data_IF_664607843411
#
_entry.id   IF_664607843411
#
_cell.length_a   1.000
_cell.length_b   1.000
_cell.length_c   1.000
_cell.angle_alpha   90.00
_cell.angle_beta   90.00
_cell.angle_gamma   90.00
#
_symmetry.space_group_name_H-M   'P 1'
#
loop_
_entity.id
_entity.type
_entity.pdbx_description
1 polymer ?
#
# COMPACT_ATOMS: atom_id res chain seq x y z
N UNK A 1 9.31 13.78 32.48
CA UNK A 1 9.16 12.48 32.57
C UNK A 1 8.54 12.02 30.60
N UNK A 2 9.41 11.96 30.01
CA UNK A 2 9.04 11.36 28.76
C UNK A 2 8.36 9.99 28.92
N UNK A 3 6.74 10.54 28.38
CA UNK A 3 6.30 8.90 28.15
C UNK A 3 6.48 7.76 27.35
N UNK A 4 6.45 6.42 27.65
CA UNK A 4 6.52 5.71 26.66
C UNK A 4 6.02 5.68 25.21
N UNK A 5 6.55 5.78 24.20
CA UNK A 5 5.81 6.44 22.57
C UNK A 5 4.41 4.90 23.47
N UNK A 6 3.54 5.49 22.39
CA UNK A 6 2.31 4.65 22.66
C UNK A 6 2.30 4.18 21.81
N UNK A 7 2.24 3.37 21.99
CA UNK A 7 1.55 2.00 20.56
C UNK A 7 0.45 2.29 19.51
N UNK A 8 1.01 2.43 18.35
CA UNK A 8 -0.20 3.15 17.27
C UNK A 8 -0.50 1.64 16.64
N UNK A 9 -1.95 1.24 16.35
CA UNK A 9 -2.14 0.39 15.57
C UNK A 9 -2.14 0.98 14.10
N UNK A 10 -1.40 0.23 13.29
CA UNK A 10 -1.23 -0.03 11.54
C UNK A 10 -2.68 -0.52 10.94
N UNK A 11 -3.27 0.68 10.58
CA UNK A 11 -4.71 0.21 10.04
C UNK A 11 -5.16 0.53 8.62
N UNK A 12 -5.42 -0.70 7.49
CA UNK A 12 -4.60 -0.69 6.34
C UNK A 12 -6.67 -0.97 5.99
N UNK A 13 -7.25 0.00 5.20
CA UNK A 13 -8.49 0.01 4.78
C UNK A 13 -8.72 0.31 3.31
N UNK A 14 -8.83 -1.53 3.17
CA UNK A 14 -8.71 -2.00 1.80
C UNK A 14 -10.07 -2.41 1.13
N UNK A 15 -10.37 -2.69 -0.02
CA UNK A 15 -11.62 -2.38 -0.55
C UNK A 15 -12.56 -3.48 -0.34
N UNK A 16 -11.53 -4.26 -0.31
CA UNK A 16 -12.05 -6.00 0.49
C UNK A 16 -11.88 -6.32 2.09
N UNK A 17 -11.19 -5.92 2.71
CA UNK A 17 -10.69 -6.17 4.35
C UNK A 17 -10.60 -4.89 4.54
N UNK A 18 -10.54 -4.64 5.86
CA UNK A 18 -9.91 -3.68 6.84
C UNK A 18 -8.96 -4.89 7.51
N UNK A 19 -7.57 -4.04 7.61
CA UNK A 19 -6.52 -4.89 8.44
C UNK A 19 -6.03 -4.30 9.53
N UNK A 20 -5.39 -4.11 10.74
CA UNK A 20 -5.06 -4.21 11.85
C UNK A 20 -3.84 -4.73 12.70
N UNK A 21 -2.42 -3.81 12.37
CA UNK A 21 -1.60 -4.43 13.03
C UNK A 21 -1.04 -3.99 14.28
N UNK A 22 -0.97 -4.80 15.21
CA UNK A 22 0.05 -3.70 16.85
C UNK A 22 1.39 -4.45 16.75
N UNK A 23 2.27 -3.57 16.82
CA UNK A 23 3.56 -4.03 16.66
C UNK A 23 4.59 -3.28 18.01
N UNK A 24 5.13 -4.28 18.79
CA UNK A 24 5.98 -3.97 19.53
C UNK A 24 7.49 -4.19 19.77
N UNK A 25 8.45 -3.27 20.20
CA UNK A 25 9.71 -2.99 19.61
C UNK A 25 9.93 -3.94 20.86
N UNK A 26 11.07 -4.64 20.50
CA UNK A 26 12.05 -5.85 21.05
C UNK A 26 13.29 -6.13 20.75
N UNK A 27 14.11 -5.01 21.57
CA UNK A 27 15.47 -4.66 21.70
C UNK A 27 15.01 -3.87 20.06
N UNK A 28 16.34 -4.80 19.01
CA UNK A 28 16.20 -3.88 17.47
C UNK A 28 15.54 -4.77 16.58
N UNK A 29 13.78 -5.10 16.93
CA UNK A 29 13.57 -6.04 16.43
C UNK A 29 11.70 -5.77 16.76
N UNK A 30 10.79 -6.35 15.90
CA UNK A 30 9.45 -6.16 16.65
C UNK A 30 9.02 -7.38 16.53
N UNK A 31 7.79 -7.12 17.30
CA UNK A 31 6.87 -8.65 17.87
C UNK A 31 5.56 -8.24 16.82
N UNK A 32 4.72 -8.70 16.68
CA UNK A 32 3.39 -8.44 16.51
C UNK A 32 3.04 -9.20 17.42
N UNK A 33 2.26 -7.89 18.45
CA UNK A 33 1.30 -8.26 19.31
C UNK A 33 0.03 -8.46 18.51
N UNK A 34 -1.23 -8.46 18.27
CA UNK A 34 -1.82 -8.27 17.52
C UNK A 34 -2.30 -8.11 16.21
N UNK A 35 -2.72 -8.87 15.42
CA UNK A 35 -3.08 -9.00 13.73
C UNK A 35 -4.76 -9.28 14.03
N UNK A 36 -5.31 -8.56 13.10
CA UNK A 36 -7.01 -8.90 12.37
C UNK A 36 -7.08 -8.47 11.05
N UNK A 37 -8.09 -9.28 10.48
CA UNK A 37 -8.94 -8.57 9.29
C UNK A 37 -10.26 -9.13 9.35
N UNK A 38 -10.92 -8.22 8.87
CA UNK A 38 -12.60 -8.01 8.93
C UNK A 38 -12.33 -7.84 7.18
N UNK A 39 -13.80 -8.78 6.77
CA UNK A 39 -14.41 -8.38 5.61
C UNK A 39 -14.73 -6.76 5.45
N UNK A 40 -15.37 -6.32 4.25
CA UNK A 40 -15.28 -5.04 3.89
C UNK A 40 -16.92 -5.61 2.73
N UNK A 41 -18.06 -5.03 2.25
CA UNK A 41 -18.36 -5.42 1.76
C UNK A 41 -18.57 -5.13 0.34
N UNK A 42 -19.02 -5.60 -0.31
CA UNK A 42 -18.97 -5.56 -1.30
C UNK A 42 -19.02 -3.33 -1.96
N UNK A 43 -18.72 -3.23 -3.01
CA UNK A 43 -18.69 -1.60 -3.63
C UNK A 43 -18.90 -0.76 -2.51
N UNK A 44 -18.33 -0.99 -1.06
CA UNK A 44 -18.55 -0.11 -0.14
C UNK A 44 -16.95 1.02 -0.11
N UNK A 45 -16.04 0.33 -0.82
CA UNK A 45 -14.89 1.30 -1.19
C UNK A 45 -14.60 0.80 -2.83
N UNK A 46 -14.76 1.89 -3.67
CA UNK A 46 -14.62 1.99 -5.12
C UNK A 46 -13.31 2.88 -5.76
N UNK A 47 -12.40 2.40 -6.11
CA UNK A 47 -11.29 3.34 -6.67
C UNK A 47 -10.50 3.83 -5.17
N UNK A 48 -10.44 3.78 -4.01
CA UNK A 48 -10.40 4.35 -3.09
C UNK A 48 -11.18 5.36 -2.14
N UNK A 49 -11.97 5.67 -3.13
CA UNK A 49 -13.53 6.28 -2.37
C UNK A 49 -14.27 5.72 -1.79
N UNK A 50 -14.38 6.17 -0.33
CA UNK A 50 -15.50 5.20 0.62
C UNK A 50 -16.46 5.52 0.10
N UNK A 51 -17.77 4.53 -0.08
CA UNK A 51 -19.12 5.07 -0.98
C UNK A 51 -19.78 4.72 0.29
N UNK A 52 -19.59 3.29 0.87
CA UNK A 52 -20.53 3.22 2.34
C UNK A 52 -19.97 3.42 3.75
N UNK A 53 -19.80 4.86 4.18
CA UNK A 53 -18.98 4.87 4.73
C UNK A 53 -19.82 4.16 6.45
N UNK A 54 -20.99 4.07 6.88
CA UNK A 54 -21.37 3.26 7.73
C UNK A 54 -20.85 1.64 7.68
N UNK A 55 -20.95 1.08 6.17
CA UNK A 55 -20.17 -0.25 6.29
C UNK A 55 -18.79 -0.60 6.59
N UNK A 56 -18.09 0.50 5.87
CA UNK A 56 -16.44 0.34 6.73
C UNK A 56 -16.31 0.77 8.17
N UNK A 57 -17.38 1.88 8.67
CA UNK A 57 -16.96 2.06 10.25
C UNK A 57 -17.57 0.83 10.85
N UNK A 58 -18.57 0.34 10.34
CA UNK A 58 -18.91 -1.34 10.97
C UNK A 58 -18.39 -2.45 11.19
N UNK A 59 -17.04 -2.39 9.98
CA UNK A 59 -16.22 -3.70 9.44
C UNK A 59 -14.72 -3.36 10.50
N UNK A 60 -14.67 -1.73 10.80
CA UNK A 60 -13.40 -1.47 11.30
C UNK A 60 -13.85 -1.79 13.25
N UNK A 61 -14.91 -1.51 13.35
CA UNK A 61 -15.76 -1.64 14.55
C UNK A 61 -15.82 -3.34 15.04
N UNK A 62 -16.00 -3.78 14.46
CA UNK A 62 -15.82 -5.61 14.32
C UNK A 62 -14.54 -5.78 14.50
N UNK A 63 -13.53 -5.20 13.78
CA UNK A 63 -12.10 -5.83 13.54
C UNK A 63 -11.55 -5.79 14.90
N UNK A 64 -11.48 -4.50 15.95
CA UNK A 64 -11.22 -4.18 17.13
C UNK A 64 -11.95 -4.78 17.68
N UNK A 65 -13.45 -5.22 17.48
CA UNK A 65 -14.22 -5.67 19.17
C UNK A 65 -13.91 -7.12 19.17
N UNK A 66 -13.72 -7.69 18.18
CA UNK A 66 -13.47 -9.06 17.83
C UNK A 66 -12.17 -9.54 18.33
N UNK A 67 -11.23 -8.30 18.54
CA UNK A 67 -9.75 -8.69 18.53
C UNK A 67 -9.40 -7.77 20.01
N UNK A 68 -10.08 -8.72 21.34
CA UNK A 68 -9.19 -7.98 22.54
C UNK A 68 -7.62 -7.70 22.47
N UNK A 69 -6.84 -7.94 21.96
CA UNK A 69 -5.72 -7.95 21.47
C UNK A 69 -5.29 -6.72 21.16
N UNK A 70 -6.16 -5.76 19.81
CA UNK A 70 -6.07 -4.87 19.68
C UNK A 70 -6.42 -4.01 20.22
N UNK A 71 -5.77 -2.85 21.55
CA UNK A 71 -6.26 -2.18 22.60
C UNK A 71 -5.98 -1.13 22.32
N UNK A 72 -5.10 -0.65 21.63
CA UNK A 72 -4.61 0.68 21.10
C UNK A 72 -5.94 1.79 20.34
N UNK A 73 -6.44 2.54 20.88
CA UNK A 73 -7.33 3.53 20.39
C UNK A 73 -6.53 4.83 19.01
N UNK A 74 -5.32 5.05 19.05
CA UNK A 74 -4.36 5.46 17.87
C UNK A 74 -4.28 4.64 17.02
N UNK A 75 -4.53 5.26 15.75
CA UNK A 75 -4.13 4.88 14.38
C UNK A 75 -3.03 5.17 13.72
N UNK A 76 -2.65 4.47 12.76
CA UNK A 76 -2.16 5.27 11.74
C UNK A 76 -2.91 4.36 10.26
N UNK A 77 -3.22 5.16 9.35
CA UNK A 77 -4.14 5.17 8.42
C UNK A 77 -3.55 5.27 7.06
N UNK A 78 -3.60 4.90 5.82
CA UNK A 78 -2.95 5.18 4.82
C UNK A 78 -4.35 5.54 3.68
N UNK A 79 -3.49 6.26 2.61
CA UNK A 79 -4.39 6.99 1.15
C UNK A 79 -3.61 6.51 0.35
N UNK A 80 -3.78 5.87 -1.17
CA UNK A 80 -3.91 6.08 -1.98
C UNK A 80 -4.55 6.27 -2.84
N UNK A 81 -4.21 5.62 -4.96
CA UNK A 81 -5.25 5.98 -5.88
C UNK A 81 -4.88 7.87 -6.32
N UNK A 82 -6.26 8.09 -6.79
CA UNK A 82 -5.99 9.64 -7.24
C UNK A 82 -6.82 10.49 -6.70
N UNK A 83 -6.42 10.34 -5.21
CA UNK A 83 -6.32 11.26 -3.94
C UNK A 83 -5.13 11.94 -3.94
N UNK A 84 -3.88 11.05 -3.86
CA UNK A 84 -2.52 11.12 -3.36
C UNK A 84 -1.47 11.39 -4.49
N UNK A 85 -0.89 12.60 -4.84
CA UNK A 85 0.21 12.70 -5.67
C UNK A 85 1.70 12.34 -4.79
N UNK A 86 2.34 11.47 -5.10
CA UNK A 86 3.83 11.30 -5.17
C UNK A 86 4.41 11.86 -5.92
N UNK A 87 5.20 13.17 -5.80
CA UNK A 87 6.19 13.60 -7.32
C UNK A 87 7.64 13.91 -6.29
N UNK A 88 8.97 13.15 -7.29
CA UNK A 88 10.27 13.92 -7.30
C UNK A 88 10.37 15.54 -7.89
N UNK A 89 10.54 16.36 -7.25
CA UNK A 89 10.43 17.42 -8.18
C UNK A 89 11.74 18.50 -8.12
N UNK A 90 12.66 18.71 -8.68
CA UNK A 90 13.70 19.50 -8.71
C UNK A 90 13.92 20.67 -8.73
N UNK A 91 14.61 21.61 -7.50
CA UNK A 91 14.43 22.73 -7.05
C UNK A 91 15.58 23.70 -7.01
N UNK A 92 15.52 24.93 -6.75
CA UNK A 92 16.97 25.98 -6.36
C UNK A 92 17.20 25.94 -4.73
N UNK A 93 18.87 25.59 -4.69
CA UNK A 93 19.20 25.26 -3.67
C UNK A 93 18.63 26.26 -2.42
N UNK A 94 18.03 26.00 -1.60
CA UNK A 94 17.40 26.64 -0.61
C UNK A 94 17.38 26.11 0.68
N UNK A 95 17.42 26.85 2.08
CA UNK A 95 17.64 26.60 3.57
C UNK A 95 15.59 25.54 3.39
N UNK A 96 15.69 24.75 4.75
CA UNK A 96 14.69 24.46 5.26
C UNK A 96 13.87 25.24 5.49
N UNK A 97 14.12 26.13 5.53
CA UNK A 97 12.89 27.50 6.34
C UNK A 97 12.46 28.46 5.02
N UNK A 98 13.04 28.11 3.92
CA UNK A 98 12.68 29.22 2.47
C UNK A 98 11.88 28.26 2.09
N UNK A 99 12.12 26.80 2.14
CA UNK A 99 11.23 25.56 1.31
C UNK A 99 10.17 25.78 2.40
N UNK A 100 9.70 25.63 3.19
CA UNK A 100 8.89 26.16 4.40
C UNK A 100 7.81 26.94 3.66
N UNK A 101 8.37 28.35 3.43
CA UNK A 101 7.34 29.12 2.79
C UNK A 101 7.30 29.11 1.48
N UNK A 102 7.93 28.51 0.86
CA UNK A 102 7.52 28.19 -0.91
C UNK A 102 7.12 26.82 -1.01
N UNK A 103 7.28 26.24 -0.48
CA UNK A 103 6.65 24.52 -0.83
C UNK A 103 5.09 25.29 -1.49
N UNK A 104 4.41 25.29 -1.29
CA UNK A 104 2.82 25.37 -1.70
C UNK A 104 3.41 25.89 -3.21
N UNK A 105 3.89 27.48 -3.31
CA UNK A 105 4.15 28.09 -4.35
C UNK A 105 4.58 26.63 -5.69
N UNK A 106 5.77 26.15 -5.18
CA UNK A 106 6.42 25.25 -5.87
C UNK A 106 5.47 24.19 -6.20
N UNK A 107 5.00 23.36 -5.92
CA UNK A 107 3.96 22.78 -5.57
C UNK A 107 2.89 23.17 -6.86
N UNK A 108 2.19 24.34 -6.76
CA UNK A 108 0.83 24.08 -8.39
C UNK A 108 1.47 24.26 -9.53
N UNK A 109 2.63 24.37 -9.69
CA UNK A 109 3.71 23.48 -11.17
C UNK A 109 3.08 22.17 -10.93
N UNK A 110 3.08 21.30 -9.72
CA UNK A 110 3.78 19.30 -10.16
C UNK A 110 2.32 19.18 -9.85
N UNK A 111 1.18 19.67 -9.26
CA UNK A 111 -0.48 18.93 -8.55
C UNK A 111 -1.10 19.47 -9.83
N UNK A 112 -2.20 18.79 -10.24
CA UNK A 112 -3.78 19.03 -10.59
C UNK A 112 -4.42 19.15 -9.90
N UNK A 113 -4.25 20.06 -8.85
CA UNK A 113 -5.71 20.22 -8.25
C UNK A 113 -5.00 21.72 -7.34
N UNK A 114 -5.89 21.99 -6.41
CA UNK A 114 -6.04 23.46 -6.36
C UNK A 114 -4.93 23.37 -4.95
N UNK A 115 -3.98 23.93 -4.32
CA UNK A 115 -3.31 23.83 -3.72
C UNK A 115 -3.80 23.61 -2.08
N UNK A 116 -4.96 24.92 -1.98
CA UNK A 116 -5.80 24.98 -0.57
C UNK A 116 -6.94 23.87 -0.56
N UNK A 117 -7.20 22.68 -1.48
CA UNK A 117 -8.00 21.22 -1.35
C UNK A 117 -6.92 20.14 -1.20
N UNK A 118 -5.54 20.27 -1.23
CA UNK A 118 -4.86 19.66 -0.32
C UNK A 118 -3.47 19.80 0.86
N UNK A 119 -4.12 18.48 1.61
CA UNK A 119 -2.64 18.49 2.38
C UNK A 119 -1.42 18.71 1.87
N UNK A 120 -0.46 19.01 1.87
CA UNK A 120 1.05 18.83 1.55
C UNK A 120 2.04 18.68 2.29
N UNK A 121 3.06 17.58 2.18
CA UNK A 121 4.19 17.57 2.55
C UNK A 121 5.39 16.93 1.57
N UNK A 122 6.27 17.11 2.39
CA UNK A 122 7.44 16.77 1.73
C UNK A 122 8.91 16.74 2.38
N UNK A 123 9.98 15.65 1.71
CA UNK A 123 11.21 15.24 2.39
C UNK A 123 12.24 15.99 1.18
N UNK A 124 13.49 16.45 1.67
CA UNK A 124 14.67 16.58 0.72
C UNK A 124 15.33 15.13 0.82
N UNK A 125 15.46 14.85 -0.41
CA UNK A 125 16.00 13.84 -1.08
C UNK A 125 17.28 14.02 -1.19
N UNK A 126 17.83 15.42 -2.04
CA UNK A 126 19.43 15.86 -1.98
C UNK A 126 19.15 17.31 -2.07
N UNK A 127 19.94 17.75 -0.91
CA UNK A 127 19.97 19.06 -0.69
C UNK A 127 21.02 19.62 -1.34
N UNK A 128 21.42 19.95 -2.70
CA UNK A 128 22.40 20.36 -3.54
C UNK A 128 23.70 20.58 -3.21
N UNK A 129 24.01 20.35 -2.25
CA UNK A 129 25.45 20.36 -1.56
C UNK A 129 26.31 19.76 -2.22
N UNK A 130 25.86 18.69 -2.95
CA UNK A 130 26.97 18.22 -3.80
C UNK A 130 27.49 18.72 -4.80
N UNK A 131 29.39 18.57 -5.53
CA UNK A 131 29.96 18.59 -6.67
C UNK A 131 28.62 18.78 -7.85
N UNK A 132 27.83 17.48 -7.79
CA UNK A 132 27.53 17.03 -9.07
C UNK A 132 25.60 17.64 -9.44
N UNK A 133 25.24 18.40 -7.80
CA UNK A 133 24.07 18.98 -7.94
C UNK A 133 23.59 20.25 -8.78
N UNK A 134 24.66 20.82 -9.43
CA UNK A 134 24.64 21.90 -10.32
C UNK A 134 23.73 23.41 -9.35
N UNK A 135 23.74 22.95 -8.26
CA UNK A 135 22.80 24.65 -7.36
C UNK A 135 21.06 23.73 -7.59
N UNK A 136 20.85 22.54 -7.53
CA UNK A 136 19.74 21.91 -7.58
C UNK A 136 19.63 21.30 -6.26
N UNK A 137 18.51 21.31 -5.90
CA UNK A 137 18.03 20.53 -4.51
C UNK A 137 16.94 19.16 -5.40
N UNK A 138 16.80 18.01 -4.77
CA UNK A 138 15.62 16.93 -5.45
C UNK A 138 14.49 16.74 -3.78
N UNK A 139 13.09 17.17 -4.32
CA UNK A 139 12.79 16.87 -2.74
C UNK A 139 11.33 15.96 -3.52
N UNK A 140 10.81 15.23 -2.41
CA UNK A 140 9.60 14.48 -2.51
C UNK A 140 8.57 14.77 -2.09
N UNK A 141 7.49 15.36 -2.93
CA UNK A 141 6.25 16.18 -2.93
C UNK A 141 5.33 15.16 -2.80
N UNK A 142 4.77 15.36 -1.44
CA UNK A 142 3.29 14.73 -0.97
C UNK A 142 2.01 15.64 -1.07
N UNK A 143 1.19 15.14 -1.63
CA UNK A 143 -0.02 16.55 -1.76
C UNK A 143 -1.04 14.86 -1.71
N UNK A 144 -2.11 15.16 -0.18
CA UNK A 144 -3.27 14.47 -0.62
C UNK A 144 -4.26 15.11 -0.34
N UNK A 145 -5.81 15.06 -1.38
CA UNK A 145 -7.06 15.71 -0.88
C UNK A 145 -7.20 15.38 0.42
N UNK A 146 -7.47 17.25 0.73
CA UNK A 146 -8.44 17.29 2.66
C UNK A 146 -9.84 16.64 2.32
N UNK A 147 -10.48 17.17 1.39
CA UNK A 147 -11.68 15.55 1.25
C UNK A 147 -11.80 13.82 1.68
N UNK A 148 -10.68 13.51 1.00
CA UNK A 148 -10.17 12.08 1.23
C UNK A 148 -9.59 11.86 2.81
N UNK A 149 -8.97 12.11 2.88
CA UNK A 149 -8.23 12.40 4.49
C UNK A 149 -9.80 13.00 5.62
N UNK A 150 -10.85 13.39 5.23
CA UNK A 150 -11.66 13.68 5.52
C UNK A 150 -12.72 12.61 5.63
N UNK A 151 -12.88 11.87 4.96
CA UNK A 151 -13.16 10.38 4.55
C UNK A 151 -13.06 9.33 5.42
N UNK A 152 -11.69 9.30 4.82
CA UNK A 152 -11.16 8.49 6.31
C UNK A 152 -10.95 8.50 7.50
N UNK A 153 -10.55 9.40 8.03
CA UNK A 153 -10.83 9.80 9.28
C UNK A 153 -12.00 10.21 9.62
N UNK A 154 -12.70 10.04 9.23
CA UNK A 154 -14.23 10.45 9.44
C UNK A 154 -14.83 8.92 10.01
N UNK A 155 -14.43 7.76 8.92
CA UNK A 155 -15.16 6.38 9.24
C UNK A 155 -14.10 5.58 10.54
N UNK A 156 -13.28 6.48 10.92
CA UNK A 156 -12.39 5.69 11.94
C UNK A 156 -12.52 6.45 12.93
N UNK A 157 -12.85 7.31 13.13
CA UNK A 157 -13.73 8.21 14.16
C UNK A 157 -15.19 7.50 14.63
N UNK A 158 -15.69 7.38 13.72
CA UNK A 158 -17.15 6.47 14.10
C UNK A 158 -17.01 5.53 14.58
N UNK A 159 -16.03 4.45 14.05
CA UNK A 159 -15.96 3.10 14.27
C UNK A 159 -15.23 3.54 16.14
N UNK A 160 -14.77 4.75 16.59
CA UNK A 160 -14.24 5.01 17.82
C UNK A 160 -13.05 4.77 18.07
N UNK A 161 -11.81 4.86 17.02
CA UNK A 161 -10.49 5.49 16.84
C UNK A 161 -10.46 6.52 16.50
N UNK A 162 -8.98 7.11 16.71
CA UNK A 162 -9.03 8.60 16.59
C UNK A 162 -6.93 7.98 15.46
N UNK A 163 -7.47 8.41 13.90
CA UNK A 163 -6.43 8.64 13.13
C UNK A 163 -5.06 9.44 13.49
N UNK A 164 -4.25 9.44 13.65
CA UNK A 164 -3.12 9.77 14.41
C UNK A 164 -1.89 10.29 13.57
N UNK A 165 -1.80 9.33 12.76
CA UNK A 165 -1.01 9.54 11.52
C UNK A 165 -1.90 9.24 10.16
N UNK A 166 -1.94 10.17 8.82
CA UNK A 166 -2.13 9.14 7.77
C UNK A 166 -1.13 9.38 6.74
N UNK A 167 -0.60 8.14 6.36
CA UNK A 167 0.62 7.86 5.61
C UNK A 167 -0.04 7.82 4.07
N UNK A 168 0.87 7.06 3.37
CA UNK A 168 0.57 6.95 2.22
C UNK A 168 1.07 5.42 1.93
N UNK A 169 -0.10 4.52 1.40
CA UNK A 169 0.27 3.23 1.12
C UNK A 169 1.98 2.47 0.27
N UNK A 170 2.26 3.34 -0.70
CA UNK A 170 3.60 3.13 -1.11
C UNK A 170 4.71 3.03 -0.39
N UNK A 171 4.46 4.03 0.95
CA UNK A 171 5.59 4.56 2.50
C UNK A 171 5.26 3.72 2.78
N UNK A 172 3.90 3.18 3.18
CA UNK A 172 4.11 1.96 4.40
C UNK A 172 4.47 0.53 3.49
N UNK A 173 4.26 0.35 2.44
CA UNK A 173 4.99 -1.06 1.90
C UNK A 173 6.46 -0.99 2.26
N UNK A 174 6.76 0.17 1.56
CA UNK A 174 8.58 0.37 1.81
C UNK A 174 9.01 -0.07 3.15
N UNK A 175 8.53 0.78 4.33
CA UNK A 175 8.44 0.60 5.77
C UNK A 175 8.43 -0.61 6.15
N UNK A 176 7.41 -1.30 5.45
CA UNK A 176 7.44 -2.97 5.84
C UNK A 176 8.63 -3.59 5.49
N UNK A 177 9.03 -3.16 4.08
CA UNK A 177 10.54 -3.71 3.29
C UNK A 177 11.41 -3.66 4.02
N UNK A 178 11.89 -2.44 4.20
CA UNK A 178 13.03 -1.97 4.97
C UNK A 178 13.19 -2.88 6.22
N UNK A 179 12.35 -3.12 7.40
CA UNK A 179 12.52 -3.76 8.15
C UNK A 179 12.71 -5.08 8.38
N UNK A 180 12.16 -5.82 7.52
CA UNK A 180 12.35 -7.31 6.92
C UNK A 180 13.18 -7.68 5.81
N UNK A 181 13.83 -7.21 5.28
CA UNK A 181 14.42 -7.28 4.16
C UNK A 181 16.04 -6.16 3.99
N UNK A 182 15.82 -5.17 4.63
CA UNK A 182 17.07 -4.28 4.65
C UNK A 182 17.25 -3.64 3.06
N UNK A 183 18.07 -2.47 3.21
CA UNK A 183 17.91 -1.74 1.50
C UNK A 183 19.34 -1.43 1.35
N UNK A 184 19.64 -1.83 0.21
CA UNK A 184 21.09 -2.47 -0.43
C UNK A 184 21.22 -1.10 -0.98
N UNK A 185 22.55 0.00 -1.61
CA UNK A 185 22.36 1.30 -1.82
C UNK A 185 22.54 0.35 -3.37
N UNK A 186 22.19 1.49 -4.40
CA UNK A 186 21.87 1.19 -5.78
C UNK A 186 20.97 0.48 -6.22
N UNK A 187 20.69 -0.39 -5.43
CA UNK A 187 19.39 -1.37 -6.13
C UNK A 187 18.07 -1.16 -6.50
N UNK A 188 17.90 -1.21 -7.91
CA UNK A 188 16.48 -1.18 -7.88
C UNK A 188 15.78 -2.20 -7.69
N UNK A 189 14.42 -1.84 -6.49
CA UNK A 189 13.30 -3.06 -6.61
C UNK A 189 11.92 -2.26 -6.48
N UNK A 190 11.33 -3.01 -7.13
CA UNK A 190 10.03 -2.90 -7.28
C UNK A 190 9.34 -3.18 -6.54
N UNK A 191 8.80 -2.60 -5.42
CA UNK A 191 7.54 -3.06 -4.82
C UNK A 191 5.83 -3.12 -5.10
N UNK A 192 5.26 -4.50 -5.65
CA UNK A 192 3.87 -4.37 -5.89
C UNK A 192 2.85 -4.92 -5.07
N UNK A 193 1.91 -3.98 -4.50
CA UNK A 193 0.89 -4.49 -3.79
C UNK A 193 -0.16 -4.81 -4.57
N UNK A 194 -0.76 -5.96 -4.97
CA UNK A 194 -1.55 -6.40 -5.75
C UNK A 194 -3.09 -6.78 -4.89
N UNK A 195 -3.57 -5.21 -4.99
CA UNK A 195 -4.88 -5.44 -3.83
C UNK A 195 -6.30 -5.77 -4.55
N UNK A 196 -7.14 -5.67 -4.27
CA UNK A 196 -8.60 -6.17 -4.74
C UNK A 196 -9.05 -5.63 -5.45
N UNK A 197 -8.96 -4.18 -5.69
CA UNK A 197 -9.19 -2.67 -6.69
C UNK A 197 -8.58 -2.56 -7.15
N UNK A 198 -6.80 -2.11 -6.77
CA UNK A 198 -5.88 -0.87 -6.93
C UNK A 198 -4.75 -2.21 -7.18
N UNK A 199 -3.49 -1.98 -7.63
CA UNK A 199 -2.04 -2.14 -7.50
C UNK A 199 -1.14 -1.39 -7.90
N UNK A 200 -0.48 -0.88 -6.08
CA UNK A 200 -0.01 -0.02 -5.76
C UNK A 200 1.27 -0.43 -6.37
N UNK A 201 2.33 0.72 -6.88
CA UNK A 201 3.43 -0.09 -7.46
C UNK A 201 4.51 1.34 -6.66
N UNK A 202 5.50 0.74 -6.43
CA UNK A 202 6.96 1.88 -5.86
C UNK A 202 7.87 1.29 -5.99
N UNK A 203 8.30 2.01 -6.87
CA UNK A 203 10.04 1.75 -7.15
C UNK A 203 10.66 2.20 -6.64
N UNK A 204 11.93 1.76 -5.81
CA UNK A 204 13.01 1.89 -4.84
C UNK A 204 14.56 1.64 -5.47
N UNK A 205 15.23 3.16 -5.11
CA UNK A 205 16.31 3.15 -5.57
C UNK A 205 17.24 3.23 -4.26
N UNK A 206 17.96 2.24 -3.99
CA UNK A 206 18.84 1.83 -2.90
C UNK A 206 17.25 2.52 -1.43
N UNK A 207 17.25 3.66 -0.83
CA UNK A 207 16.62 3.87 0.10
C UNK A 207 15.58 4.74 -0.13
N UNK A 208 15.47 5.07 -1.37
CA UNK A 208 14.78 5.66 -1.88
C UNK A 208 13.26 6.02 -2.43
N UNK A 209 11.96 6.40 -2.36
CA UNK A 209 11.50 5.97 -3.50
C UNK A 209 11.12 6.82 -4.43
N UNK A 210 11.58 6.16 -5.76
CA UNK A 210 11.80 7.12 -6.76
C UNK A 210 10.46 7.49 -7.26
N UNK A 211 9.86 6.34 -7.54
CA UNK A 211 8.93 6.60 -8.50
C UNK A 211 7.52 5.68 -7.72
N UNK A 212 6.35 6.24 -7.93
CA UNK A 212 5.67 5.34 -7.44
C UNK A 212 4.14 5.60 -8.38
N UNK A 213 3.00 4.54 -8.05
CA UNK A 213 1.99 4.60 -9.67
C UNK A 213 1.12 3.49 -8.74
N UNK A 214 -0.35 4.12 -8.50
CA UNK A 214 -1.60 3.00 -8.38
C UNK A 214 -2.36 2.98 -9.76
N UNK A 215 -2.13 1.46 -9.99
CA UNK A 215 -3.13 0.82 -11.02
C UNK A 215 -4.46 0.67 -11.05
N UNK A 216 -5.75 1.12 -11.41
CA UNK A 216 -7.25 0.53 -10.94
C UNK A 216 -7.41 -0.29 -11.55
N UNK A 217 -6.77 -1.82 -11.73
CA UNK A 217 -7.36 -3.14 -11.63
C UNK A 217 -6.31 -3.71 -10.57
N UNK A 218 -7.26 -4.77 -10.00
CA UNK A 218 -7.25 -5.59 -8.85
C UNK A 218 -7.87 -6.76 -8.86
N UNK A 219 -7.50 -7.12 -8.25
CA UNK A 219 -8.15 -8.82 -7.82
C UNK A 219 -9.62 -9.05 -7.96
N UNK A 220 -10.20 -7.64 -7.96
CA UNK A 220 -12.11 -7.69 -8.04
C UNK A 220 -12.19 -7.92 -9.71
N UNK A 221 -11.16 -7.46 -10.62
CA UNK A 221 -11.58 -7.53 -12.15
C UNK A 221 -11.37 -9.32 -12.45
N UNK A 222 -10.77 -10.27 -11.48
CA UNK A 222 -10.81 -11.52 -12.04
C UNK A 222 -12.55 -12.15 -11.66
N UNK A 223 -12.33 -11.36 -10.22
CA UNK A 223 -14.04 -12.13 -10.15
C UNK A 223 -15.23 -11.48 -10.56
N UNK A 224 -15.08 -10.37 -10.96
CA UNK A 224 -15.86 -9.95 -12.15
C UNK A 224 -16.41 -10.47 -13.44
N UNK A 225 -14.69 -11.12 -14.20
CA UNK A 225 -14.76 -11.68 -15.19
C UNK A 225 -15.63 -13.21 -15.15
N UNK A 226 -15.29 -13.46 -14.01
CA UNK A 226 -15.72 -15.41 -13.19
C UNK A 226 -17.48 -15.25 -13.53
N UNK A 227 -17.69 -14.03 -12.79
CA UNK A 227 -18.90 -13.68 -12.26
C UNK A 227 -19.63 -13.91 -14.01
N UNK A 228 -19.23 -13.07 -15.09
CA UNK A 228 -19.71 -12.59 -16.12
C UNK A 228 -19.79 -13.93 -17.32
N UNK A 229 -18.73 -14.35 -16.78
CA UNK A 229 -18.18 -15.31 -18.55
C UNK A 229 -18.99 -17.01 -17.96
N UNK A 230 -18.91 -17.12 -16.41
CA UNK A 230 -19.42 -18.43 -15.80
C UNK A 230 -21.15 -18.43 -15.04
N UNK A 231 -21.73 -17.08 -14.87
CA UNK A 231 -22.70 -16.86 -14.54
C UNK A 231 -22.69 -17.40 -13.24
N UNK A 232 -21.56 -17.28 -12.23
CA UNK A 232 -21.82 -17.15 -10.93
C UNK A 232 -21.98 -15.98 -10.28
N UNK A 233 -22.91 -16.60 -8.87
CA UNK A 233 -22.29 -15.12 -7.93
C UNK A 233 -20.82 -14.84 -7.52
N UNK A 234 -20.87 -13.73 -6.65
CA UNK A 234 -20.29 -12.94 -6.49
C UNK A 234 -19.13 -13.90 -5.16
N UNK A 235 -19.78 -14.40 -4.22
CA UNK A 235 -18.75 -15.27 -3.12
C UNK A 235 -18.43 -16.45 -3.65
N UNK A 236 -19.32 -17.20 -4.83
CA UNK A 236 -18.83 -18.20 -5.57
C UNK A 236 -17.43 -18.15 -6.55
N UNK A 237 -17.45 -17.09 -7.16
CA UNK A 237 -16.46 -16.19 -7.88
C UNK A 237 -15.31 -16.64 -7.24
N UNK A 238 -15.17 -15.50 -6.36
CA UNK A 238 -14.07 -15.29 -5.12
C UNK A 238 -14.12 -16.60 -4.55
N UNK A 239 -14.64 -17.86 -4.13
CA UNK A 239 -13.60 -19.10 -3.79
C UNK A 239 -13.44 -19.72 -5.22
N UNK A 240 -13.77 -19.62 -6.44
CA UNK A 240 -13.37 -20.35 -7.40
C UNK A 240 -11.68 -19.95 -7.59
N UNK A 241 -11.68 -18.39 -7.80
CA UNK A 241 -10.91 -17.29 -7.81
C UNK A 241 -9.45 -17.60 -7.34
N UNK A 242 -9.88 -18.16 -6.21
CA UNK A 242 -8.85 -19.32 -5.09
C UNK A 242 -8.87 -19.96 -5.17
N UNK A 243 -8.97 -21.22 -5.81
CA UNK A 243 -9.05 -22.33 -6.81
C UNK A 243 -9.75 -22.88 -5.70
N UNK A 244 -11.14 -22.66 -4.85
CA UNK A 244 -11.50 -23.41 -4.31
C UNK A 244 -12.93 -23.75 -4.94
N UNK A 245 -12.82 -25.28 -4.81
CA UNK A 245 -13.81 -26.04 -5.23
C UNK A 245 -15.26 -25.27 -4.87
N UNK A 246 -15.96 -25.29 -5.85
CA UNK A 246 -17.32 -24.42 -5.86
C UNK A 246 -18.54 -25.19 -7.02
N UNK A 247 -19.82 -24.85 -6.30
CA UNK A 247 -20.74 -25.94 -6.97
C UNK A 247 -20.94 -24.81 -8.60
N UNK A 248 -21.30 -26.14 -9.50
CA UNK A 248 -21.31 -24.83 -10.94
C UNK A 248 -20.28 -24.72 -11.97
N UNK A 249 -19.14 -24.92 -11.62
CA UNK A 249 -17.80 -24.22 -12.36
C UNK A 249 -17.04 -24.98 -11.77
N UNK A 250 -15.83 -25.28 -12.67
CA UNK A 250 -14.64 -25.78 -12.19
C UNK A 250 -13.54 -24.79 -12.53
N UNK A 251 -12.39 -25.27 -11.45
CA UNK A 251 -11.52 -24.25 -12.13
C UNK A 251 -10.87 -24.68 -13.32
N UNK A 252 -10.51 -25.62 -13.63
CA UNK A 252 -10.55 -25.96 -14.97
C UNK A 252 -10.92 -24.99 -16.45
N UNK A 253 -12.26 -24.51 -16.10
CA UNK A 253 -13.23 -23.63 -16.70
C UNK A 253 -12.48 -21.97 -16.87
N UNK A 254 -12.28 -22.01 -15.41
CA UNK A 254 -12.00 -20.88 -14.76
C UNK A 254 -10.46 -20.22 -15.56
N UNK A 255 -9.56 -21.49 -15.22
CA UNK A 255 -8.25 -21.16 -15.60
C UNK A 255 -7.69 -20.07 -17.13
N UNK A 256 -8.76 -20.19 -18.05
CA UNK A 256 -8.37 -19.51 -18.74
C UNK A 256 -8.80 -17.95 -18.94
N UNK A 257 -10.23 -17.84 -18.53
CA UNK A 257 -10.26 -16.37 -18.06
C UNK A 257 -9.29 -16.05 -16.71
N UNK A 258 -8.96 -16.13 -15.53
CA UNK A 258 -7.91 -16.05 -15.14
C UNK A 258 -6.61 -15.76 -15.90
N UNK A 259 -6.13 -16.23 -16.58
CA UNK A 259 -5.02 -15.85 -17.37
C UNK A 259 -5.05 -14.73 -18.23
N UNK A 260 -6.39 -14.94 -18.71
CA UNK A 260 -6.25 -13.41 -19.82
C UNK A 260 -6.95 -12.47 -18.80
N UNK A 261 -7.52 -12.67 -17.75
CA UNK A 261 -7.03 -11.18 -16.85
C UNK A 261 -6.02 -10.96 -15.91
N UNK A 262 -4.80 -11.82 -15.88
CA UNK A 262 -3.46 -11.85 -15.81
C UNK A 262 -2.96 -10.97 -16.71
N UNK A 263 -3.10 -11.20 -17.92
CA UNK A 263 -2.46 -10.75 -19.12
C UNK A 263 -2.32 -9.08 -19.46
N UNK A 264 -3.89 -8.87 -18.67
CA UNK A 264 -4.33 -7.26 -18.95
C UNK A 264 -3.57 -6.38 -17.42
N UNK A 265 -4.13 -7.24 -16.37
CA UNK A 265 -3.02 -6.55 -15.04
C UNK A 265 -1.05 -6.56 -15.89
N UNK A 266 -0.42 -7.94 -16.14
CA UNK A 266 0.64 -7.20 -16.55
C UNK A 266 0.89 -6.24 -17.91
N UNK A 267 -0.18 -6.19 -18.64
CA UNK A 267 0.12 -4.93 -19.35
C UNK A 267 0.01 -3.28 -18.80
N UNK A 268 -0.67 -3.21 -17.96
CA UNK A 268 -0.83 -1.97 -17.27
C UNK A 268 0.39 -1.85 -15.97
N UNK A 269 1.29 -3.15 -15.61
CA UNK A 269 2.93 -3.14 -14.70
C UNK A 269 3.70 -2.99 -15.70
N UNK A 270 3.55 -3.87 -17.60
CA UNK A 270 4.43 -2.89 -18.50
C UNK A 270 4.64 -1.49 -18.67
N UNK A 271 3.05 -1.10 -19.03
CA UNK A 271 3.00 0.46 -19.12
C UNK A 271 3.93 1.29 -18.22
N UNK A 272 4.04 0.73 -17.10
CA UNK A 272 4.51 1.68 -15.91
C UNK A 272 5.73 1.40 -15.33
N UNK A 273 6.34 0.43 -16.10
CA UNK A 273 7.57 -0.06 -15.84
C UNK A 273 8.24 0.42 -17.43
N UNK A 274 7.79 0.67 -18.55
CA UNK A 274 8.26 1.30 -19.68
C UNK A 274 8.01 2.79 -19.67
N UNK A 275 7.25 3.00 -18.33
CA UNK A 275 7.61 4.84 -18.42
C UNK A 275 8.39 5.23 -17.51
N UNK A 276 8.60 4.65 -16.28
CA UNK A 276 9.42 4.48 -15.39
C UNK A 276 11.11 4.61 -15.89
N UNK A 277 11.30 3.42 -17.20
CA UNK A 277 12.15 3.28 -17.84
C UNK A 277 12.94 4.89 -18.39
N UNK A 278 11.92 5.26 -19.14
CA UNK A 278 11.89 6.34 -20.37
C UNK A 278 12.45 7.47 -19.65
N UNK A 279 11.94 7.53 -17.93
CA UNK A 279 11.79 8.86 -17.04
C UNK A 279 12.79 8.55 -16.04
N UNK A 280 13.20 7.86 -15.63
CA UNK A 280 14.46 7.66 -14.50
C UNK A 280 15.40 7.53 -15.45
N UNK A 281 16.70 7.88 -14.11
CA UNK A 281 18.48 7.37 -14.73
C UNK A 281 18.92 6.24 -14.49
N UNK A 282 17.67 5.67 -14.23
CA UNK A 282 18.59 3.68 -14.26
C UNK A 282 17.08 2.75 -15.32
N UNK A 283 17.70 2.43 -15.99
CA UNK A 283 16.74 1.45 -16.70
C UNK A 283 16.88 -0.15 -16.47
N UNK A 284 17.36 -0.40 -15.45
CA UNK A 284 17.29 -1.84 -14.64
C UNK A 284 16.39 -1.97 -13.58
N UNK A 285 15.72 -3.29 -13.06
CA UNK A 285 15.25 -3.45 -11.96
C UNK A 285 15.87 -4.68 -11.83
N UNK A 286 16.37 -4.57 -10.82
CA UNK A 286 16.97 -5.60 -9.96
C UNK A 286 16.03 -6.83 -9.36
N UNK A 287 14.81 -6.60 -9.14
CA UNK A 287 13.88 -7.67 -8.36
C UNK A 287 12.67 -7.28 -8.62
N UNK A 288 11.29 -8.21 -8.47
CA UNK A 288 9.76 -7.43 -8.18
C UNK A 288 9.48 -8.27 -6.89
N UNK A 289 9.49 -7.34 -5.37
CA UNK A 289 8.58 -8.16 -4.70
C UNK A 289 7.21 -7.87 -4.34
N UNK A 290 6.40 -9.20 -4.25
CA UNK A 290 4.75 -8.67 -4.60
C UNK A 290 4.39 -8.67 -3.34
N UNK A 291 3.65 -8.32 -2.70
CA UNK A 291 2.77 -8.69 -1.82
C UNK A 291 1.00 -7.75 -2.40
N UNK A 292 -0.02 -8.41 -1.48
CA UNK A 292 -1.38 -8.63 -1.88
C UNK A 292 -2.17 -9.64 -2.11
N UNK A 293 -3.79 -9.55 -1.36
CA UNK A 293 -4.22 -10.50 -1.49
C UNK A 293 -4.63 -11.56 -3.22
N UNK A 294 -4.49 -10.29 -4.46
CA UNK A 294 -4.64 -10.68 -5.79
C UNK A 294 -3.16 -11.63 -6.46
N UNK A 295 -2.06 -11.67 -5.77
CA UNK A 295 -0.60 -12.11 -6.17
C UNK A 295 -0.73 -13.41 -5.70
N UNK A 296 -1.95 -14.09 -4.89
CA UNK A 296 -2.26 -15.44 -4.80
C UNK A 296 -3.24 -15.98 -6.08
N UNK A 297 -3.36 -15.46 -6.86
CA UNK A 297 -4.30 -16.10 -8.24
C UNK A 297 -2.80 -16.48 -8.82
N UNK A 298 -3.58 -18.27 -9.49
CA UNK A 298 -2.80 -19.13 -9.72
C UNK A 298 -2.28 -18.49 -10.84
N UNK A 299 -0.92 -18.35 -10.95
CA UNK A 299 -0.19 -18.43 -12.54
C UNK A 299 0.43 -16.53 -11.82
N UNK A 300 -0.15 -15.92 -11.37
CA UNK A 300 0.60 -14.53 -10.91
C UNK A 300 2.12 -14.14 -10.65
N UNK A 301 2.31 -15.17 -10.28
CA UNK A 301 3.94 -15.06 -10.33
C UNK A 301 4.98 -15.39 -11.34
N UNK A 302 4.65 -16.43 -11.87
CA UNK A 302 5.38 -17.44 -13.43
C UNK A 302 5.03 -16.29 -14.51
N UNK A 303 3.94 -15.66 -14.42
CA UNK A 303 3.68 -15.09 -15.27
C UNK A 303 4.20 -13.59 -15.22
N UNK A 304 4.55 -13.13 -13.81
CA UNK A 304 4.94 -11.62 -14.18
C UNK A 304 6.76 -11.86 -14.31
N UNK A 305 7.22 -12.93 -13.47
CA UNK A 305 8.90 -13.56 -13.74
C UNK A 305 9.32 -13.49 -15.45
N UNK A 306 8.06 -14.38 -16.48
CA UNK A 306 8.36 -14.47 -17.49
C UNK A 306 8.12 -13.48 -18.65
N UNK A 307 7.20 -12.43 -18.24
CA UNK A 307 7.10 -11.15 -18.93
C UNK A 307 8.36 -10.48 -18.37
N UNK A 308 8.67 -9.96 -17.59
CA UNK A 308 9.38 -8.98 -17.30
C UNK A 308 11.03 -9.68 -17.13
N UNK A 309 11.55 -10.65 -17.01
CA UNK A 309 12.68 -11.40 -17.02
C UNK A 309 13.37 -11.08 -15.93
N UNK A 310 12.81 -10.75 -14.73
CA UNK A 310 13.32 -9.98 -13.79
C UNK A 310 12.87 -11.09 -12.32
N UNK A 311 13.51 -11.55 -11.46
CA UNK A 311 13.41 -11.96 -9.96
C UNK A 311 11.99 -11.67 -9.39
N UNK A 312 11.26 -12.53 -8.60
CA UNK A 312 10.21 -12.09 -8.55
C UNK A 312 9.93 -13.13 -7.27
N UNK A 313 9.59 -12.32 -6.29
CA UNK A 313 9.48 -12.41 -4.72
C UNK A 313 8.59 -12.20 -3.92
N UNK A 314 7.80 -13.07 -3.36
CA UNK A 314 6.63 -13.13 -2.12
C UNK A 314 7.19 -12.03 -1.65
N UNK A 315 6.59 -11.33 -0.98
CA UNK A 315 6.89 -10.47 -0.10
C UNK A 315 6.77 -10.85 1.47
N UNK A 316 7.13 -11.37 2.37
CA UNK A 316 6.99 -11.33 3.36
C UNK A 316 7.00 -10.33 4.83
N UNK A 317 5.99 -9.62 5.33
CA UNK A 317 6.19 -8.71 6.13
C UNK A 317 6.43 -8.85 7.41
N UNK A 318 6.85 -10.52 7.43
CA UNK A 318 6.73 -11.07 8.69
C UNK A 318 8.25 -11.78 9.10
N UNK A 319 8.85 -11.35 7.95
CA UNK A 319 10.26 -12.31 7.69
C UNK A 319 11.09 -11.84 9.46
N UNK A 320 11.65 -11.20 9.63
CA UNK A 320 12.29 -10.74 10.75
C UNK A 320 11.74 -10.38 11.92
N UNK A 321 10.14 -9.93 11.99
CA UNK A 321 9.40 -9.82 13.20
C UNK A 321 8.62 -11.37 13.76
N UNK A 322 8.71 -11.54 15.14
CA UNK A 322 8.39 -12.78 15.71
C UNK A 322 6.57 -12.81 15.91
N UNK A 323 6.17 -13.82 15.86
CA UNK A 323 4.88 -13.64 16.40
C UNK A 323 4.83 -13.88 18.07
N UNK A 324 3.72 -13.54 18.67
CA UNK A 324 3.30 -13.33 20.06
C UNK A 324 2.25 -15.10 19.87
N UNK A 325 2.81 -15.63 21.04
CA UNK A 325 2.42 -16.91 21.00
C UNK A 325 0.76 -17.04 21.01
N UNK A 326 0.06 -15.55 21.55
CA UNK A 326 -1.47 -15.69 22.09
C UNK A 326 -1.76 -14.98 20.67
N UNK A 327 -1.47 -14.62 19.40
CA UNK A 327 -1.69 -14.00 18.23
C UNK A 327 -2.02 -15.73 17.42
N UNK A 328 -3.64 -15.89 17.52
CA UNK A 328 -4.13 -16.68 16.46
C UNK A 328 -4.76 -16.51 15.22
N UNK A 329 -4.18 -16.81 14.40
CA UNK A 329 -3.96 -16.54 12.99
C UNK A 329 -3.41 -17.23 11.66
N UNK A 330 -4.01 -17.16 10.73
CA UNK A 330 -3.31 -17.95 9.49
C UNK A 330 -2.45 -16.93 8.83
N UNK A 331 -0.75 -17.64 9.20
CA UNK A 331 0.33 -16.65 8.78
C UNK A 331 0.03 -16.53 7.79
N UNK A 332 -0.21 -17.51 6.34
CA UNK A 332 -0.04 -17.41 4.99
C UNK A 332 -0.49 -16.26 4.66
N UNK A 333 -2.05 -16.35 5.26
CA UNK A 333 -3.06 -14.94 4.80
C UNK A 333 -2.53 -13.91 5.46
N UNK A 334 -2.34 -13.52 6.36
CA UNK A 334 -1.65 -12.19 7.10
C UNK A 334 -0.59 -12.23 6.72
N UNK A 335 0.88 -12.70 6.03
CA UNK A 335 1.95 -12.50 4.98
C UNK A 335 1.48 -12.12 3.82
N UNK A 336 0.40 -12.76 3.12
CA UNK A 336 0.12 -12.18 1.74
C UNK A 336 -0.94 -10.79 1.81
N UNK A 337 -1.52 -10.59 2.67
CA UNK A 337 -2.10 -9.47 2.69
C UNK A 337 -1.66 -7.96 4.21
N UNK A 338 -0.79 -8.84 4.78
CA UNK A 338 -0.70 -7.41 5.47
C UNK A 338 0.54 -6.53 5.63
N UNK A 339 1.13 -6.51 4.44
CA UNK A 339 2.29 -5.72 4.18
C UNK A 339 1.95 -4.21 4.47
N UNK A 340 1.08 -3.69 4.07
CA UNK A 340 0.60 -2.17 4.58
C UNK A 340 0.47 -1.63 5.62
N UNK A 341 -0.58 -2.46 6.11
CA UNK A 341 -1.16 -2.38 7.84
C UNK A 341 0.42 -2.82 9.00
N UNK A 342 1.30 -3.68 8.76
CA UNK A 342 2.73 -3.65 9.20
C UNK A 342 3.52 -2.26 9.20
N UNK A 343 3.48 -1.98 7.72
CA UNK A 343 4.48 -0.45 7.63
C UNK A 343 3.64 0.66 7.94
N UNK A 344 2.49 0.39 8.49
CA UNK A 344 1.50 1.74 8.79
C UNK A 344 1.37 1.52 11.01
N UNK A 345 2.11 0.53 11.13
CA UNK A 345 2.35 0.13 12.38
C UNK A 345 3.48 0.18 12.76
N UNK A 346 4.58 0.50 12.37
CA UNK A 346 6.05 1.36 12.33
C UNK A 346 6.16 2.92 12.32
N UNK A 347 5.45 3.53 11.78
CA UNK A 347 5.14 4.68 12.34
C UNK A 347 4.71 5.12 13.84
N UNK A 348 5.34 6.27 14.08
CA UNK A 348 5.08 7.36 15.48
C UNK A 348 4.32 8.34 15.44
N UNK A 349 3.40 8.62 16.10
CA UNK A 349 3.01 9.80 16.16
C UNK A 349 3.87 11.22 16.25
N UNK A 350 3.64 11.96 15.04
CA UNK A 350 4.93 13.10 14.99
C UNK A 350 5.61 12.67 14.04
N UNK A 351 5.57 11.62 12.97
CA UNK A 351 6.63 11.50 12.61
C UNK A 351 6.27 11.96 10.95
N UNK A 352 6.99 12.78 10.45
CA UNK A 352 6.97 13.33 9.30
C UNK A 352 7.09 12.49 7.97
#
# INVERSE_FOLDING_TARGET
MFGKPKNIVGLDIGSSAVKAVELKATGNSYRVAAFGSQPVPPDSIVDGAIIDAGAVADAIRKLFDGNKALKAKDVCASLSGNAVIVKKITLPVMTQAELDESIYWEAEQYIPFDVQDVNLDYQILDPGTGPESRGSMEVLLVAAKKDKIGDYTGVIAQAGRNAVVVDVDAFALQNAYEVNYGLEPGQVVVLLNAGASAINVNILHGDQSVFTRDLSIGGNAYTEALQKELNLPFETAEQLKRGIPVDGATFEEARHIIRAITDNVLLEVQKTFDFFKATASSDHIDKIVVSGGASRVEGFYEMLAERFGTPVEEFDPFKTVMWDKKVEVDIGEAAATGAVAVGLALRRAGDR
#
